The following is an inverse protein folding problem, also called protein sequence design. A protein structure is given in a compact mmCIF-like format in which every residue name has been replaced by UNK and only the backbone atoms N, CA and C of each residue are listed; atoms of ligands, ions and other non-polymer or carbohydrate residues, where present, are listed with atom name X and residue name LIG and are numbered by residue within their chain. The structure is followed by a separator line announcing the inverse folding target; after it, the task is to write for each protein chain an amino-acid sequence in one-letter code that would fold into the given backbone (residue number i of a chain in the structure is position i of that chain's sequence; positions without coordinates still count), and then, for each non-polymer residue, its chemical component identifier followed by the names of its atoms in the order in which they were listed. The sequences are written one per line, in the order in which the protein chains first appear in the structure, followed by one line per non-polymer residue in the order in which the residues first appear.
data_IF_932285141974
#
_entry.id   IF_932285141974
#
_cell.length_a   1.000
_cell.length_b   1.000
_cell.length_c   1.000
_cell.angle_alpha   90.00
_cell.angle_beta   90.00
_cell.angle_gamma   90.00
#
_symmetry.space_group_name_H-M   'P 1'
#
loop_
_entity.id
_entity.type
_entity.pdbx_description
1 polymer ?
#
# COMPACT_ATOMS: atom_id res chain seq x y z
N UNK A 1 29.57 -2.08 1.50
CA UNK A 1 28.21 -1.79 2.20
C UNK A 1 27.59 -3.37 2.18
N UNK A 2 27.32 -3.73 0.84
CA UNK A 2 26.16 -4.94 0.84
C UNK A 2 27.29 -6.19 1.25
N UNK A 3 28.65 -5.95 0.78
CA UNK A 3 29.80 -7.35 1.11
C UNK A 3 29.65 -7.21 2.83
N UNK A 4 29.49 -6.23 3.51
CA UNK A 4 29.65 -6.04 5.17
C UNK A 4 28.13 -6.69 5.70
N UNK A 5 26.84 -6.66 5.03
CA UNK A 5 25.99 -6.97 4.96
C UNK A 5 25.57 -8.59 5.09
N UNK A 6 26.49 -8.68 4.30
CA UNK A 6 26.11 -10.26 3.95
C UNK A 6 27.22 -11.31 4.79
N UNK A 7 28.67 -10.65 5.25
CA UNK A 7 29.07 -11.30 6.27
C UNK A 7 28.71 -11.37 7.91
N UNK A 8 27.90 -9.92 8.34
CA UNK A 8 27.04 -9.88 9.51
C UNK A 8 26.11 -10.46 9.23
N UNK A 9 25.32 -10.74 8.38
CA UNK A 9 23.99 -11.56 8.24
C UNK A 9 24.59 -13.52 8.11
N UNK A 10 25.64 -13.78 8.70
CA UNK A 10 26.29 -15.08 8.66
C UNK A 10 26.60 -15.00 10.17
N UNK A 11 27.00 -13.66 11.20
CA UNK A 11 27.26 -13.71 12.39
C UNK A 11 25.88 -13.84 13.38
N UNK A 12 24.94 -12.88 12.63
CA UNK A 12 23.52 -12.87 13.64
C UNK A 12 22.80 -12.50 12.73
N UNK A 13 21.77 -14.01 12.40
CA UNK A 13 20.60 -14.44 11.60
C UNK A 13 19.36 -13.92 11.89
N UNK A 14 19.63 -13.97 13.07
CA UNK A 14 18.15 -13.08 13.60
C UNK A 14 17.92 -11.54 13.78
N UNK A 15 18.90 -10.74 13.40
CA UNK A 15 19.27 -9.47 13.31
C UNK A 15 18.91 -9.16 12.03
N UNK A 16 19.68 -9.95 11.03
CA UNK A 16 19.32 -9.75 9.40
C UNK A 16 18.26 -10.16 9.27
N UNK A 17 16.90 -11.05 9.66
CA UNK A 17 15.64 -11.30 9.27
C UNK A 17 15.07 -10.05 9.82
N UNK A 18 15.10 -9.74 11.60
CA UNK A 18 14.07 -8.37 11.81
C UNK A 18 14.06 -7.48 10.53
N UNK A 19 15.60 -7.33 10.02
CA UNK A 19 15.30 -6.00 9.40
C UNK A 19 15.07 -5.93 7.97
N UNK A 20 14.75 -7.39 7.57
CA UNK A 20 14.52 -7.87 6.16
C UNK A 20 13.20 -7.58 6.05
N UNK A 21 12.54 -8.20 6.85
CA UNK A 21 11.10 -7.70 7.36
C UNK A 21 10.92 -6.45 7.50
N UNK A 22 11.30 -5.38 8.53
CA UNK A 22 11.10 -4.44 8.60
C UNK A 22 11.30 -3.74 7.10
N UNK A 23 12.03 -3.63 6.51
CA UNK A 23 11.84 -3.03 4.83
C UNK A 23 10.64 -3.61 3.99
N UNK A 24 10.87 -5.20 4.74
CA UNK A 24 9.36 -5.38 3.40
C UNK A 24 7.81 -4.48 4.12
N UNK A 25 7.86 -4.87 4.92
CA UNK A 25 6.72 -4.02 5.48
C UNK A 25 6.57 -2.32 5.86
N UNK A 26 7.61 -1.96 5.54
CA UNK A 26 7.71 -0.60 4.74
C UNK A 26 7.40 -0.60 3.73
N UNK A 27 7.58 -0.85 2.73
CA UNK A 27 6.98 -0.83 1.26
C UNK A 27 6.02 -1.05 0.94
N UNK A 28 5.62 -2.05 2.04
CA UNK A 28 3.92 -2.57 1.98
C UNK A 28 2.66 -1.06 2.40
N UNK A 29 3.39 -0.58 3.60
CA UNK A 29 2.67 0.80 3.98
C UNK A 29 2.39 1.98 3.40
N UNK A 30 3.57 2.04 2.47
CA UNK A 30 4.06 3.45 1.49
C UNK A 30 3.11 2.77 0.14
N UNK A 31 2.71 1.22 -0.48
CA UNK A 31 2.01 1.12 -1.30
C UNK A 31 0.22 1.45 -0.72
N UNK A 32 0.48 1.10 0.01
CA UNK A 32 -1.49 1.00 0.94
C UNK A 32 -1.84 2.17 0.78
N UNK A 33 -1.06 3.44 1.63
CA UNK A 33 -0.99 4.65 1.20
C UNK A 33 -1.50 5.43 0.18
N UNK A 34 -0.54 5.00 -0.95
CA UNK A 34 -0.79 5.45 -2.43
C UNK A 34 -2.04 5.38 -2.59
N UNK A 35 -2.33 3.76 -2.54
CA UNK A 35 -3.36 3.34 -3.03
C UNK A 35 -4.72 4.26 -2.49
N UNK A 36 -4.65 4.45 -1.56
CA UNK A 36 -5.66 4.76 -0.55
C UNK A 36 -6.03 6.13 -1.08
N UNK A 37 -5.17 6.84 -1.50
CA UNK A 37 -5.21 8.36 -2.19
C UNK A 37 -5.16 8.59 -3.52
N UNK A 38 -5.24 7.44 -4.23
CA UNK A 38 -5.99 7.67 -5.87
C UNK A 38 -7.17 6.97 -5.62
N UNK A 39 -7.57 6.18 -4.94
CA UNK A 39 -8.55 5.30 -4.55
C UNK A 39 -10.03 6.68 -4.26
N UNK A 40 -9.28 7.11 -3.27
CA UNK A 40 -10.09 8.37 -2.68
C UNK A 40 -10.39 10.03 -3.70
N UNK A 41 -9.57 10.00 -4.87
CA UNK A 41 -9.41 11.22 -6.05
C UNK A 41 -10.30 10.45 -6.73
N UNK A 42 -10.20 8.75 -7.37
CA UNK A 42 -10.91 8.71 -8.14
C UNK A 42 -12.34 8.08 -7.81
N UNK A 43 -12.86 8.18 -6.69
CA UNK A 43 -14.13 8.32 -6.02
C UNK A 43 -14.34 9.88 -6.30
N UNK A 44 -13.61 10.65 -5.75
CA UNK A 44 -13.96 12.56 -6.50
C UNK A 44 -14.45 12.62 -7.03
N UNK A 45 -13.76 12.09 -8.38
CA UNK A 45 -14.23 12.36 -9.87
C UNK A 45 -15.36 11.78 -10.31
N UNK A 46 -15.74 10.66 -9.14
CA UNK A 46 -16.86 9.68 -9.95
C UNK A 46 -17.93 10.62 -9.16
N UNK A 47 -17.84 11.41 -8.24
CA UNK A 47 -18.80 12.22 -7.58
C UNK A 47 -19.74 11.33 -6.28
N UNK A 48 -18.55 10.74 -5.77
CA UNK A 48 -18.87 9.80 -4.45
C UNK A 48 -17.90 10.07 -3.45
N UNK A 49 -18.69 9.64 -1.76
CA UNK A 49 -17.61 10.46 -1.13
C UNK A 49 -16.16 9.86 -1.17
N UNK A 50 -15.72 10.63 -0.99
CA UNK A 50 -13.63 10.29 -1.28
C UNK A 50 -13.28 9.96 0.03
N UNK A 51 -14.00 10.02 1.09
CA UNK A 51 -13.32 9.79 2.67
C UNK A 51 -13.75 8.43 2.68
N UNK A 52 -14.63 7.49 2.10
CA UNK A 52 -15.08 6.60 2.44
C UNK A 52 -14.37 5.04 1.62
N UNK A 53 -14.74 6.11 0.57
CA UNK A 53 -13.27 5.31 -0.57
C UNK A 53 -11.88 5.15 -0.10
N UNK A 54 -11.47 6.28 -0.02
CA UNK A 54 -9.86 5.88 0.45
C UNK A 54 -9.69 5.32 1.80
N UNK A 55 -10.68 4.89 2.76
CA UNK A 55 -10.84 4.81 4.24
C UNK A 55 -10.99 2.85 3.68
N UNK A 56 -11.10 3.16 2.59
CA UNK A 56 -11.98 1.53 2.00
C UNK A 56 -10.08 0.22 1.35
N UNK A 57 -9.85 1.61 0.67
CA UNK A 57 -8.58 1.40 -0.26
C UNK A 57 -7.30 1.34 0.97
N UNK A 58 -7.15 1.83 2.09
CA UNK A 58 -6.29 1.67 3.10
C UNK A 58 -6.54 -0.20 3.52
N UNK A 59 -7.77 -0.66 3.56
CA UNK A 59 -7.73 -1.54 4.22
C UNK A 59 -7.64 -2.98 2.92
N UNK A 60 -8.35 -2.52 1.66
CA UNK A 60 -8.58 -3.69 0.52
C UNK A 60 -7.71 -2.68 -0.28
N UNK A 61 -6.60 -2.25 -0.39
CA UNK A 61 -5.71 -1.55 -1.91
C UNK A 61 -6.02 -1.90 -3.46
N UNK A 62 -5.60 -3.05 -3.29
CA UNK A 62 -6.00 -3.99 -4.74
C UNK A 62 -6.99 -4.06 -5.03
N UNK A 63 -8.35 -4.57 -3.94
CA UNK A 63 -9.85 -4.62 -4.86
C UNK A 63 -10.50 -3.38 -4.73
N UNK A 64 -10.09 -2.47 -3.70
CA UNK A 64 -11.23 -1.63 -4.05
C UNK A 64 -10.71 -0.82 -5.00
N UNK A 65 -9.32 -0.49 -5.82
CA UNK A 65 -9.42 0.02 -6.63
C UNK A 65 -9.96 -0.51 -8.40
N UNK A 66 -10.07 -1.71 -8.04
CA UNK A 66 -10.71 -2.46 -9.35
C UNK A 66 -12.23 -1.68 -8.73
N UNK A 67 -12.57 -1.81 -7.91
CA UNK A 67 -14.16 -1.91 -7.85
C UNK A 67 -14.64 -0.38 -8.12
N UNK A 68 -13.58 0.85 -8.26
CA UNK A 68 -13.71 2.28 -8.20
C UNK A 68 -13.88 2.46 -9.49
N UNK A 69 -13.14 1.81 -10.39
CA UNK A 69 -13.27 1.34 -11.77
C UNK A 69 -14.27 1.03 -12.20
N UNK A 70 -15.15 -0.23 -12.31
CA UNK A 70 -16.04 -1.04 -12.90
C UNK A 70 -17.19 -0.42 -11.97
N UNK A 71 -17.51 0.40 -11.26
CA UNK A 71 -18.48 0.96 -10.37
C UNK A 71 -18.86 2.12 -11.29
N UNK A 72 -19.68 2.26 -12.02
CA UNK A 72 -20.02 3.94 -13.39
C UNK A 72 -20.17 5.18 -12.33
N UNK A 73 -19.83 6.12 -12.96
CA UNK A 73 -20.11 7.36 -12.21
C UNK A 73 -21.75 7.77 -11.89
N UNK A 74 -21.52 8.43 -10.57
CA UNK A 74 -23.29 8.82 -10.32
C UNK A 74 -23.59 10.01 -10.95
N UNK A 75 -23.05 10.50 -11.92
CA UNK A 75 -23.31 11.66 -12.55
C UNK A 75 -24.25 11.25 -13.58
N UNK A 76 -25.07 11.53 -13.46
CA UNK A 76 -26.63 11.38 -14.71
C UNK A 76 -26.43 12.61 -15.63
#
# INVERSE_FOLDING_TARGET
MLHELVTAAQSNPEAAGFILRGIKGIFVAIGSVIAAVICAVVASMKGRSALFWGILGLFFSIFTLIVVIVIPSKKT
#
